data_IF_441884480005
#
_entry.id   IF_441884480005
#
_cell.length_a   1.000
_cell.length_b   1.000
_cell.length_c   1.000
_cell.angle_alpha   90.00
_cell.angle_beta   90.00
_cell.angle_gamma   90.00
#
_symmetry.space_group_name_H-M   'P 1'
#
loop_
_entity.id
_entity.type
_entity.pdbx_description
1 polymer ?
#
# COMPACT_ATOMS: atom_id res chain seq x y z
N UNK A 1 8.63 5.06 -7.16
CA UNK A 1 7.70 4.41 -6.22
C UNK A 1 8.30 4.25 -4.88
N UNK A 2 7.58 4.33 -3.59
CA UNK A 2 8.01 4.11 -2.64
C UNK A 2 8.57 2.31 -2.62
N UNK A 3 7.74 1.41 -3.19
CA UNK A 3 7.58 0.09 -3.12
C UNK A 3 7.91 -0.27 -5.07
N UNK A 4 8.92 -1.46 -5.33
CA UNK A 4 8.95 -1.75 -6.87
C UNK A 4 8.53 -2.81 -6.97
N UNK A 5 8.00 -3.44 -7.88
CA UNK A 5 7.36 -5.12 -8.33
C UNK A 5 8.09 -6.21 -7.64
N UNK A 6 9.90 -5.65 -7.51
CA UNK A 6 10.42 -6.69 -7.46
C UNK A 6 10.28 -7.30 -5.81
N UNK A 7 10.03 -5.74 -4.92
CA UNK A 7 9.57 -5.96 -3.42
C UNK A 7 8.42 -6.68 -3.44
N UNK A 8 7.33 -6.37 -3.92
CA UNK A 8 6.24 -7.05 -3.69
C UNK A 8 5.99 -8.22 -3.81
N UNK A 9 7.06 -8.60 -4.79
CA UNK A 9 6.97 -10.08 -5.68
C UNK A 9 8.21 -10.90 -4.16
N UNK A 10 8.59 -10.42 -3.83
CA UNK A 10 9.88 -10.90 -2.17
C UNK A 10 8.77 -11.24 -1.30
N UNK A 11 8.06 -10.12 -1.12
CA UNK A 11 6.98 -9.68 -0.12
C UNK A 11 6.19 -10.99 -0.11
N UNK A 12 5.74 -11.00 -1.42
CA UNK A 12 4.55 -12.32 -1.21
C UNK A 12 5.05 -13.19 -1.81
N UNK A 13 5.99 -13.80 -1.86
CA UNK A 13 6.59 -14.94 -2.52
C UNK A 13 6.48 -15.28 -4.06
N UNK A 14 6.14 -14.42 -4.77
CA UNK A 14 5.35 -14.54 -6.55
C UNK A 14 7.22 -14.62 -7.27
N UNK A 15 6.76 -15.50 -7.76
CA UNK A 15 8.39 -16.19 -8.93
C UNK A 15 7.81 -16.14 -10.03
N UNK A 16 7.24 -15.53 -10.16
CA UNK A 16 6.75 -15.66 -11.79
C UNK A 16 6.35 -14.18 -11.99
N UNK A 17 6.18 -13.76 -13.65
CA UNK A 17 6.00 -12.22 -14.45
C UNK A 17 5.03 -12.23 -14.70
N UNK A 18 4.00 -12.91 -15.09
CA UNK A 18 2.85 -12.83 -15.52
C UNK A 18 2.05 -11.72 -14.79
N UNK A 19 1.80 -11.44 -13.56
CA UNK A 19 1.14 -10.86 -13.27
C UNK A 19 1.84 -9.00 -13.05
N UNK A 20 3.14 -8.99 -13.06
CA UNK A 20 3.98 -8.01 -13.06
C UNK A 20 2.84 -6.21 -13.53
N UNK A 21 2.57 -6.27 -14.45
CA UNK A 21 1.97 -5.23 -14.46
C UNK A 21 0.53 -4.85 -13.82
N UNK A 22 -0.41 -5.52 -13.46
CA UNK A 22 -0.94 -5.91 -12.62
C UNK A 22 -0.23 -5.33 -11.18
N UNK A 23 0.51 -6.17 -10.60
CA UNK A 23 0.59 -5.44 -9.38
C UNK A 23 1.57 -4.23 -9.43
N UNK A 24 2.13 -3.48 -10.61
CA UNK A 24 2.79 -2.04 -10.58
C UNK A 24 1.06 -1.25 -10.80
N UNK A 25 0.42 -1.82 -11.23
CA UNK A 25 -1.21 -0.85 -10.76
C UNK A 25 -1.64 -1.12 -9.44
N UNK A 26 -1.69 -2.23 -8.53
CA UNK A 26 -1.41 -1.85 -7.34
C UNK A 26 -0.56 -0.95 -6.62
N UNK A 27 0.71 -1.45 -6.73
CA UNK A 27 1.51 -0.43 -5.77
C UNK A 27 0.81 1.04 -6.01
N UNK A 28 0.57 1.68 -7.68
CA UNK A 28 0.19 2.87 -7.76
C UNK A 28 -0.92 3.47 -6.94
N UNK A 29 -1.91 2.68 -7.03
CA UNK A 29 -3.06 2.58 -6.53
C UNK A 29 -2.68 3.23 -4.56
N UNK A 30 -2.00 1.80 -4.19
CA UNK A 30 -1.18 2.10 -2.71
C UNK A 30 -0.37 3.31 -2.07
N UNK A 31 0.29 3.73 -3.50
CA UNK A 31 0.74 4.98 -3.30
C UNK A 31 -0.08 6.34 -2.57
N UNK A 32 -0.91 6.17 -3.67
CA UNK A 32 -1.59 7.59 -3.72
C UNK A 32 -3.06 6.96 -2.88
N UNK A 33 -3.30 6.48 -2.08
CA UNK A 33 -3.83 6.02 -1.15
C UNK A 33 -3.28 6.49 0.31
N UNK A 34 -2.01 5.91 -0.07
CA UNK A 34 -1.04 6.62 1.45
C UNK A 34 -0.44 8.08 1.20
N UNK A 35 -0.62 8.27 0.32
CA UNK A 35 -0.21 10.31 -0.07
C UNK A 35 -1.44 11.43 0.53
N UNK A 36 -2.47 10.56 -0.22
CA UNK A 36 -3.96 10.87 -0.08
C UNK A 36 -4.14 11.53 1.67
N UNK A 37 -4.10 9.91 2.21
CA UNK A 37 -4.16 10.01 3.68
C UNK A 37 -3.47 10.75 4.31
N UNK A 38 -2.33 10.38 4.15
CA UNK A 38 -1.31 11.28 4.81
C UNK A 38 -0.83 12.57 4.41
N UNK A 39 -1.97 13.34 3.51
CA UNK A 39 -1.64 14.57 2.84
C UNK A 39 -0.38 14.90 2.40
N UNK A 40 0.65 14.11 2.51
CA UNK A 40 2.12 14.76 1.79
C UNK A 40 2.28 13.75 0.89
N UNK A 41 3.62 13.77 0.29
CA UNK A 41 4.20 12.90 -0.82
C UNK A 41 5.14 12.37 -0.33
N UNK A 42 5.63 11.52 -0.77
CA UNK A 42 7.02 10.32 -0.16
C UNK A 42 7.78 10.49 -0.85
N UNK A 43 9.25 10.44 -1.03
CA UNK A 43 10.21 10.07 -1.29
C UNK A 43 10.01 8.37 -1.32
N UNK A 44 11.35 7.94 -2.39
CA UNK A 44 11.58 6.48 -2.85
C UNK A 44 12.01 5.67 -1.36
N UNK A 45 12.37 6.82 -0.50
CA UNK A 45 13.60 6.15 0.49
C UNK A 45 12.03 6.73 1.72
N UNK A 46 10.77 6.22 1.65
CA UNK A 46 10.42 6.67 2.21
C UNK A 46 10.16 5.85 3.73
N UNK A 47 9.83 6.39 4.98
CA UNK A 47 9.55 5.63 6.33
C UNK A 47 9.38 4.67 6.15
N UNK A 48 9.83 3.41 7.16
CA UNK A 48 9.91 1.94 6.18
C UNK A 48 8.27 1.61 6.99
N UNK A 49 8.01 2.40 8.22
CA UNK A 49 5.99 1.86 8.07
C UNK A 49 5.36 3.01 7.04
N UNK A 50 5.71 3.53 6.35
CA UNK A 50 4.88 3.93 5.35
C UNK A 50 5.31 2.74 4.03
N UNK A 51 6.27 1.73 4.04
CA UNK A 51 6.34 1.37 2.82
C UNK A 51 5.60 -0.32 3.40
N UNK A 52 5.85 -0.64 4.53
CA UNK A 52 4.34 -1.81 5.06
C UNK A 52 3.28 -1.26 4.46
N UNK A 53 2.90 -0.63 4.73
CA UNK A 53 1.28 0.16 4.41
C UNK A 53 1.18 -0.23 2.61
N UNK A 54 2.39 0.24 2.27
CA UNK A 54 1.97 0.13 0.70
C UNK A 54 1.76 -1.50 0.58
N UNK A 55 2.75 -2.01 1.01
CA UNK A 55 2.83 -3.55 0.76
C UNK A 55 1.87 -4.00 1.36
N UNK A 56 1.08 -4.13 2.81
CA UNK A 56 0.00 -4.40 3.02
C UNK A 56 -1.26 -4.14 2.30
N UNK A 57 -1.17 -3.08 1.73
CA UNK A 57 -2.36 -2.68 0.68
C UNK A 57 -2.82 -3.85 -0.81
N UNK A 58 -1.32 -3.70 -1.39
CA UNK A 58 -0.79 -4.69 -2.62
C UNK A 58 -1.29 -5.98 -2.89
N UNK A 59 -0.94 -6.41 -1.06
CA UNK A 59 -0.79 -8.28 -0.54
C UNK A 59 -2.80 -8.36 -0.24
N UNK A 60 -2.83 -7.22 0.30
CA UNK A 60 -4.43 -7.40 0.52
C UNK A 60 -5.05 -7.76 -1.13
N UNK A 61 -5.40 -6.75 -2.04
CA UNK A 61 -5.80 -6.68 -3.08
C UNK A 61 -5.86 -7.89 -3.51
N UNK A 62 -3.88 -8.22 -3.86
CA UNK A 62 -3.45 -8.93 -4.68
C UNK A 62 -4.54 -10.32 -4.22
N UNK A 63 -4.70 -10.87 -2.72
CA UNK A 63 -5.53 -11.92 -2.46
C UNK A 63 -7.05 -11.87 -2.74
N UNK A 64 -7.51 -10.57 -2.64
CA UNK A 64 -8.88 -9.98 -3.11
C UNK A 64 -9.34 -9.55 -3.89
N UNK A 65 -8.77 -10.02 -4.88
CA UNK A 65 -9.18 -9.55 -6.36
C UNK A 65 -11.26 -9.66 -6.68
N UNK A 66 -11.76 -10.61 -6.28
CA UNK A 66 -13.01 -10.55 -6.47
C UNK A 66 -13.55 -9.13 -5.28
N UNK A 67 -14.73 -8.97 -4.59
CA UNK A 67 -15.51 -8.20 -3.66
C UNK A 67 -14.84 -9.00 -2.25
N UNK A 68 -14.13 -8.33 -1.94
CA UNK A 68 -13.65 -8.25 -0.24
C UNK A 68 -15.12 -8.58 0.30
N UNK A 69 -14.62 -8.88 1.53
CA UNK A 69 -15.58 -9.12 2.58
C UNK A 69 -15.73 -7.64 3.45
N UNK A 70 -16.61 -7.15 3.96
CA UNK A 70 -16.65 -5.53 4.46
C UNK A 70 -15.94 -5.76 5.97
N UNK A 71 -15.35 -6.96 6.36
CA UNK A 71 -14.96 -6.86 7.83
C UNK A 71 -13.31 -7.15 7.66
N UNK A 72 -12.96 -8.07 6.46
CA UNK A 72 -11.40 -8.04 6.06
C UNK A 72 -11.11 -6.75 5.63
N UNK A 73 -11.80 -6.15 4.48
CA UNK A 73 -11.88 -4.74 3.85
C UNK A 73 -11.37 -3.60 5.22
N UNK A 74 -12.22 -3.96 6.64
CA UNK A 74 -12.07 -2.72 7.70
C UNK A 74 -11.02 -3.08 8.42
N UNK A 75 -10.33 -4.60 8.42
CA UNK A 75 -9.35 -4.79 9.10
C UNK A 75 -8.18 -4.12 8.73
N UNK A 76 -7.93 -4.38 7.20
CA UNK A 76 -6.50 -3.98 6.49
C UNK A 76 -6.59 -2.67 6.46
N UNK A 77 -7.80 -2.11 6.51
CA UNK A 77 -7.46 -0.31 6.38
C UNK A 77 -7.28 0.19 7.68
N UNK A 78 -7.78 0.01 9.10
CA UNK A 78 -7.48 0.21 10.21
C UNK A 78 -5.95 -0.15 10.16
N UNK A 79 -5.66 -1.07 9.91
CA UNK A 79 -3.54 -1.71 10.06
C UNK A 79 -2.96 -0.13 8.86
N UNK A 80 -3.73 -0.38 7.53
CA UNK A 80 -3.14 0.59 7.15
C UNK A 80 -2.88 1.97 7.30
N UNK A 81 -3.91 2.61 8.07
CA UNK A 81 -4.09 3.80 8.72
C UNK A 81 -3.41 3.71 9.71
N UNK A 82 -3.38 2.83 10.48
CA UNK A 82 -2.40 3.32 11.55
C UNK A 82 -0.75 2.81 11.75
N UNK A 83 -0.46 2.55 10.26
CA UNK A 83 0.67 2.66 9.92
C UNK A 83 1.16 3.87 9.66
N UNK A 84 0.52 4.53 8.87
CA UNK A 84 0.55 5.32 8.12
C UNK A 84 0.52 6.77 9.22
N UNK A 85 -0.65 7.00 10.21
CA UNK A 85 -0.68 7.94 10.97
C UNK A 85 0.28 9.20 11.56
N UNK A 86 1.40 8.36 12.16
CA UNK A 86 2.63 9.75 12.60
C UNK A 86 2.96 10.23 11.18
N UNK A 87 2.51 10.10 9.90
CA UNK A 87 3.36 10.55 9.00
C UNK A 87 2.33 11.34 8.20
N UNK A 88 1.08 11.63 8.49
CA UNK A 88 0.23 12.56 8.88
C UNK A 88 0.60 13.83 8.66
N UNK A 89 0.23 15.45 7.78
CA UNK A 89 0.92 15.93 7.33
C UNK A 89 -0.48 17.14 8.49
N UNK A 90 -0.21 17.51 9.75
CA UNK A 90 -1.17 17.91 10.65
C UNK A 90 -1.43 19.60 9.86
N UNK A 91 -0.87 20.46 9.29
CA UNK A 91 -1.11 21.70 8.46
C UNK A 91 -1.93 21.33 7.32
N UNK A 92 -1.87 20.12 6.85
CA UNK A 92 -2.59 19.89 5.39
C UNK A 92 -3.96 19.16 5.70
N UNK A 93 -4.63 19.08 7.24
CA UNK A 93 -5.74 18.20 7.33
C UNK A 93 -6.74 19.46 6.89
N UNK A 94 -6.50 20.66 7.24
CA UNK A 94 -7.50 21.59 6.91
C UNK A 94 -7.97 21.99 5.62
#
# INVERSE_FOLDING_TARGET
MIVTVDEVKTHLRIQHSEEDDYLSGLIAQAQAAAEDYCRAQFPEEAPEPVRLAVLLFVGFYNENRDVPDQQTYNTMRTAFQNLLYPYRDPDKMF
#
